data_IF_768316489629
#
_entry.id   IF_768316489629
#
_cell.length_a   1.000
_cell.length_b   1.000
_cell.length_c   1.000
_cell.angle_alpha   90.00
_cell.angle_beta   90.00
_cell.angle_gamma   90.00
#
_symmetry.space_group_name_H-M   'P 1'
#
loop_
_entity.id
_entity.type
_entity.pdbx_description
1 polymer ?
#
# COMPACT_ATOMS: atom_id res chain seq x y z
N UNK A 1 7.76 1.99 -2.25
CA UNK A 1 8.33 1.32 -0.79
C UNK A 1 10.24 1.92 -1.20
N UNK A 2 10.88 2.02 0.21
CA UNK A 2 12.29 2.03 0.42
C UNK A 2 13.11 1.13 -0.44
N UNK A 3 13.86 1.78 -1.13
CA UNK A 3 15.19 1.14 -1.77
C UNK A 3 16.02 0.36 -0.74
N UNK A 4 15.94 0.19 0.53
CA UNK A 4 17.39 0.07 1.39
C UNK A 4 17.26 -1.16 1.79
N UNK A 5 17.90 -1.91 2.62
CA UNK A 5 17.21 -3.23 3.29
C UNK A 5 17.25 -2.68 4.31
N UNK A 6 17.71 -1.70 5.26
CA UNK A 6 17.52 -0.99 6.55
C UNK A 6 15.79 -0.72 6.88
N UNK A 7 15.27 -0.65 5.72
CA UNK A 7 13.44 -0.27 5.61
C UNK A 7 12.46 -1.09 5.40
N UNK A 8 13.29 -2.50 5.81
CA UNK A 8 11.90 -3.96 5.83
C UNK A 8 10.80 -3.56 6.49
N UNK A 9 11.15 -3.14 7.45
CA UNK A 9 9.65 -2.20 8.47
C UNK A 9 8.74 -1.04 7.75
N UNK A 10 9.17 -0.70 7.27
CA UNK A 10 8.46 0.17 6.41
C UNK A 10 7.93 -0.04 5.33
N UNK A 11 8.28 -1.38 4.72
CA UNK A 11 8.41 -1.91 3.31
C UNK A 11 6.70 -2.79 3.95
N UNK A 12 7.02 -3.49 4.75
CA UNK A 12 6.14 -4.58 5.91
C UNK A 12 4.79 -3.63 5.46
N UNK A 13 5.11 -2.56 6.28
CA UNK A 13 3.70 -1.26 6.57
C UNK A 13 2.94 -1.10 5.42
N UNK A 14 3.79 -0.71 3.83
CA UNK A 14 2.98 -0.50 3.11
C UNK A 14 2.47 -1.37 2.44
N UNK A 15 3.70 -2.69 2.66
CA UNK A 15 2.23 -3.77 1.78
C UNK A 15 1.21 -4.62 2.75
N UNK A 16 0.77 -4.20 3.59
CA UNK A 16 -0.15 -4.47 4.32
C UNK A 16 -1.45 -3.79 4.23
N UNK A 17 -1.30 -2.62 3.67
CA UNK A 17 -2.31 -1.94 2.85
C UNK A 17 -2.83 -2.17 1.05
N UNK A 18 -2.16 -3.05 0.94
CA UNK A 18 -2.11 -3.47 -0.87
C UNK A 18 -2.71 -4.49 -0.74
N UNK A 19 -3.38 -5.31 -2.48
CA UNK A 19 -3.95 -6.38 -2.68
C UNK A 19 -2.68 -6.92 -3.29
N UNK A 20 -2.11 -6.27 -4.51
CA UNK A 20 -0.42 -6.21 -5.11
C UNK A 20 0.47 -5.89 -5.24
N UNK A 21 1.72 -5.99 -5.89
CA UNK A 21 2.61 -5.22 -5.77
C UNK A 21 3.45 -5.60 -7.33
N UNK A 22 3.92 -4.46 -7.42
CA UNK A 22 4.58 -4.50 -9.06
C UNK A 22 6.14 -3.98 -8.57
N UNK A 23 6.60 -5.49 -9.18
CA UNK A 23 8.18 -5.56 -9.14
C UNK A 23 8.79 -5.46 -10.27
N UNK A 24 9.07 -3.66 -10.34
CA UNK A 24 10.14 -3.08 -11.31
C UNK A 24 11.77 -3.58 -11.21
N UNK A 25 11.55 -4.25 -12.35
CA UNK A 25 13.75 -4.62 -12.31
C UNK A 25 14.43 -4.14 -13.48
N UNK A 26 15.74 -3.30 -13.22
CA UNK A 26 16.19 -2.65 -14.54
C UNK A 26 16.29 -3.61 -15.69
N UNK A 27 16.07 -3.24 -16.67
CA UNK A 27 16.74 -4.04 -18.12
C UNK A 27 18.43 -4.14 -18.04
N UNK A 28 18.68 -3.52 -17.57
CA UNK A 28 20.50 -3.52 -17.67
C UNK A 28 21.48 -4.41 -16.60
N UNK A 29 20.26 -4.04 -15.11
CA UNK A 29 21.23 -4.52 -14.01
C UNK A 29 20.78 -5.64 -13.57
N UNK A 30 19.29 -6.12 -13.78
CA UNK A 30 18.77 -7.51 -13.52
C UNK A 30 18.66 -7.16 -11.87
N UNK A 31 18.24 -8.50 -11.35
CA UNK A 31 18.01 -8.52 -9.75
C UNK A 31 18.55 -8.32 -9.10
N UNK A 32 18.55 -7.21 -8.49
CA UNK A 32 19.33 -7.06 -7.08
C UNK A 32 18.83 -7.88 -5.38
N UNK A 33 19.93 -7.80 -4.40
CA UNK A 33 19.74 -8.19 -3.59
C UNK A 33 18.54 -7.43 -2.60
N UNK A 34 18.57 -6.21 -3.04
CA UNK A 34 17.15 -5.13 -2.43
C UNK A 34 16.00 -5.80 -3.23
N UNK A 35 15.81 -5.99 -4.33
CA UNK A 35 14.61 -6.66 -5.01
C UNK A 35 14.07 -7.97 -4.99
N UNK A 36 14.98 -9.04 -4.80
CA UNK A 36 14.86 -10.01 -3.79
C UNK A 36 14.52 -10.15 -2.63
N UNK A 37 14.90 -9.14 -1.96
CA UNK A 37 14.20 -9.02 -0.31
C UNK A 37 12.80 -8.67 0.26
N UNK A 38 12.72 -7.53 -1.22
CA UNK A 38 11.52 -6.89 -0.92
C UNK A 38 10.36 -7.87 -1.57
N UNK A 39 10.71 -8.59 -3.01
CA UNK A 39 9.42 -9.55 -3.11
C UNK A 39 9.78 -10.89 -2.58
N UNK A 40 10.37 -10.97 -1.60
CA UNK A 40 9.74 -12.33 -0.46
C UNK A 40 8.66 -11.49 0.41
N UNK A 41 8.84 -10.25 0.87
CA UNK A 41 7.86 -9.57 1.95
C UNK A 41 6.87 -9.45 1.38
N UNK A 42 6.95 -9.00 0.05
CA UNK A 42 5.41 -9.11 -0.97
C UNK A 42 4.92 -10.63 -1.21
N UNK A 43 5.76 -11.73 -1.42
CA UNK A 43 4.92 -13.17 -1.07
C UNK A 43 4.71 -13.45 0.33
N UNK A 44 5.25 -12.80 0.90
CA UNK A 44 5.13 -13.22 2.40
C UNK A 44 4.15 -13.00 3.38
N UNK A 45 3.42 -11.47 2.46
CA UNK A 45 2.64 -10.76 3.02
C UNK A 45 0.91 -11.30 1.57
N UNK A 46 1.41 -12.28 0.95
CA UNK A 46 -0.01 -13.08 0.06
C UNK A 46 -0.19 -12.17 -1.10
N UNK A 47 0.56 -11.43 -1.35
CA UNK A 47 0.29 -10.12 -2.64
C UNK A 47 0.24 -10.68 -3.75
N UNK A 48 -0.15 -10.63 -4.97
CA UNK A 48 0.08 -10.63 -6.26
C UNK A 48 1.00 -9.81 -6.66
N UNK A 49 2.17 -10.66 -7.47
CA UNK A 49 3.44 -9.79 -7.98
C UNK A 49 3.32 -9.58 -9.54
N UNK A 50 3.13 -8.35 -9.69
CA UNK A 50 3.12 -8.31 -11.36
C UNK A 50 4.56 -7.47 -11.91
N UNK A 51 5.33 -8.67 -12.62
CA UNK A 51 6.65 -8.16 -12.72
C UNK A 51 6.56 -7.07 -13.85
N UNK A 52 7.59 -6.02 -13.70
CA UNK A 52 7.50 -5.06 -14.92
C UNK A 52 8.92 -5.09 -15.33
N UNK A 53 9.43 -4.47 -16.56
CA UNK A 53 10.96 -4.67 -16.91
C UNK A 53 11.32 -3.28 -17.13
N UNK A 54 11.74 -2.51 -16.35
CA UNK A 54 12.03 -0.90 -16.31
C UNK A 54 13.52 -0.64 -16.97
N UNK A 55 13.55 0.75 -17.53
CA UNK A 55 14.89 1.03 -18.52
C UNK A 55 15.27 0.64 -19.99
N UNK A 56 14.58 0.25 -20.54
CA UNK A 56 14.48 -0.09 -22.06
C UNK A 56 15.12 0.45 -22.92
N UNK A 57 15.27 2.34 -22.42
CA UNK A 57 16.27 2.99 -23.53
C UNK A 57 17.16 3.18 -23.10
N UNK A 58 18.01 2.26 -21.91
CA UNK A 58 19.47 2.14 -22.10
C UNK A 58 20.04 1.11 -22.85
N UNK A 59 20.79 1.74 -23.61
CA UNK A 59 21.74 0.97 -24.34
C UNK A 59 22.43 -0.57 -24.11
N UNK A 60 22.57 -0.44 -22.93
CA UNK A 60 22.34 -2.25 -22.46
C UNK A 60 21.51 -2.69 -21.84
N UNK A 61 20.28 -2.15 -22.29
CA UNK A 61 19.27 -3.19 -21.64
C UNK A 61 19.24 -4.46 -22.52
N UNK A 62 18.78 -5.53 -21.22
CA UNK A 62 18.31 -6.77 -22.34
C UNK A 62 17.30 -7.64 -21.63
N UNK A 63 16.20 -7.28 -21.99
CA UNK A 63 14.72 -7.62 -21.51
C UNK A 63 14.77 -9.07 -21.38
N UNK A 64 15.22 -9.68 -22.36
CA UNK A 64 14.70 -11.23 -22.28
C UNK A 64 15.58 -11.71 -21.20
N UNK A 65 16.78 -11.80 -21.03
CA UNK A 65 17.62 -11.96 -19.73
C UNK A 65 17.05 -11.97 -18.67
N UNK A 66 16.46 -10.62 -18.47
CA UNK A 66 16.06 -9.83 -17.08
C UNK A 66 14.53 -10.83 -16.65
N UNK A 67 13.73 -11.45 -17.90
CA UNK A 67 12.36 -12.30 -17.68
C UNK A 67 13.17 -13.55 -17.31
N UNK A 68 13.85 -14.15 -18.03
CA UNK A 68 14.58 -15.31 -17.34
C UNK A 68 15.05 -15.14 -16.11
N UNK A 69 16.00 -14.49 -15.38
CA UNK A 69 15.93 -14.08 -14.18
C UNK A 69 15.54 -14.03 -13.40
N UNK A 70 14.02 -13.28 -13.57
CA UNK A 70 12.94 -13.12 -12.48
C UNK A 70 12.20 -14.47 -12.36
N UNK A 71 11.94 -15.23 -13.10
CA UNK A 71 11.72 -16.64 -13.35
C UNK A 71 12.68 -17.91 -12.50
N UNK A 72 14.14 -17.66 -12.84
CA UNK A 72 14.83 -18.66 -12.40
C UNK A 72 15.10 -18.11 -10.98
N UNK A 73 15.39 -17.51 -10.58
CA UNK A 73 15.72 -16.66 -9.31
C UNK A 73 14.66 -16.22 -8.42
N UNK A 74 13.27 -15.77 -8.89
CA UNK A 74 12.20 -15.56 -7.85
C UNK A 74 11.02 -16.60 -7.94
N UNK A 75 11.34 -17.64 -9.20
CA UNK A 75 9.68 -18.20 -9.17
C UNK A 75 8.75 -17.47 -10.05
N UNK A 76 8.61 -16.65 -10.18
CA UNK A 76 7.65 -15.99 -10.67
C UNK A 76 7.73 -15.33 -12.17
N UNK A 77 6.18 -15.79 -13.05
CA UNK A 77 6.17 -16.15 -14.12
C UNK A 77 6.65 -14.66 -14.72
N UNK A 78 7.10 -14.55 -15.45
CA UNK A 78 7.80 -13.21 -16.11
C UNK A 78 7.83 -12.94 -18.02
N UNK A 79 7.69 -13.85 -18.79
CA UNK A 79 7.30 -13.95 -20.23
C UNK A 79 6.44 -13.13 -20.61
N UNK A 80 5.58 -12.64 -20.10
CA UNK A 80 4.74 -11.28 -20.63
C UNK A 80 4.89 -10.71 -19.62
N UNK A 81 5.77 -10.47 -18.51
CA UNK A 81 6.02 -9.05 -18.08
C UNK A 81 6.56 -7.82 -19.25
N UNK A 82 5.46 -6.83 -19.29
CA UNK A 82 5.48 -5.52 -20.11
C UNK A 82 7.26 -4.90 -19.77
N UNK A 83 8.13 -4.67 -20.95
CA UNK A 83 9.45 -3.61 -20.53
C UNK A 83 9.00 -2.55 -21.25
N UNK A 84 9.18 -1.77 -20.18
CA UNK A 84 9.19 0.01 -20.01
C UNK A 84 10.19 0.70 -20.32
N UNK A 85 9.84 1.93 -20.66
CA UNK A 85 10.92 3.40 -20.34
C UNK A 85 10.07 3.89 -19.43
N UNK A 86 9.68 4.31 -18.27
CA UNK A 86 9.24 5.14 -17.55
C UNK A 86 9.69 6.40 -17.81
N UNK A 87 11.06 6.37 -18.27
CA UNK A 87 11.91 8.11 -18.17
C UNK A 87 11.21 8.94 -19.68
N UNK A 88 10.83 7.26 -20.63
CA UNK A 88 10.41 7.73 -22.08
C UNK A 88 8.46 7.83 -22.15
N UNK A 89 8.35 7.56 -21.00
CA UNK A 89 6.68 7.06 -21.39
C UNK A 89 6.84 5.75 -21.97
N UNK A 90 7.21 4.77 -22.75
CA UNK A 90 7.22 3.98 -23.22
C UNK A 90 6.20 2.47 -22.53
N UNK A 91 5.32 2.10 -23.16
CA UNK A 91 4.60 1.11 -22.95
C UNK A 91 3.72 1.17 -21.60
N UNK A 92 3.54 2.23 -20.49
CA UNK A 92 3.15 2.58 -19.59
C UNK A 92 1.90 1.64 -19.60
N UNK A 93 0.93 1.90 -20.70
CA UNK A 93 -0.07 1.56 -20.20
C UNK A 93 -0.64 0.00 -20.34
N UNK A 94 0.53 -0.43 -20.87
CA UNK A 94 0.43 -2.04 -20.93
C UNK A 94 0.66 -2.35 -19.26
N UNK A 95 1.81 -1.97 -18.51
CA UNK A 95 1.81 -1.70 -16.88
C UNK A 95 0.04 -1.51 -16.27
N UNK A 96 -0.92 -0.58 -16.79
CA UNK A 96 -1.54 -0.77 -16.23
C UNK A 96 -2.77 -1.37 -16.42
N UNK A 97 -2.78 -1.83 -17.68
CA UNK A 97 -3.44 -3.15 -18.15
C UNK A 97 -3.11 -4.61 -17.25
N UNK A 98 -2.23 -4.53 -17.50
CA UNK A 98 -1.59 -5.70 -16.22
C UNK A 98 -1.85 -5.83 -14.21
N UNK A 99 -1.85 -4.44 -13.94
CA UNK A 99 -2.62 -4.05 -12.80
C UNK A 99 -3.97 -4.73 -13.03
N UNK A 100 -4.92 -3.93 -13.97
CA UNK A 100 -6.09 -4.18 -13.68
C UNK A 100 -6.84 -5.78 -13.75
N UNK A 101 -5.84 -6.26 -14.83
CA UNK A 101 -5.97 -7.73 -15.06
C UNK A 101 -5.55 -8.80 -13.92
N UNK A 102 -4.48 -8.46 -13.42
CA UNK A 102 -3.83 -9.33 -12.29
C UNK A 102 -4.36 -9.32 -11.06
N UNK A 103 -4.15 -7.92 -10.76
CA UNK A 103 -4.33 -7.58 -9.39
C UNK A 103 -5.89 -7.79 -9.28
N UNK A 104 -6.29 -8.31 -8.17
CA UNK A 104 -8.01 -8.43 -7.52
C UNK A 104 -8.84 -6.77 -6.93
N UNK A 105 -9.69 -6.64 -7.10
CA UNK A 105 -10.44 -5.35 -6.74
C UNK A 105 -10.32 -5.70 -4.95
N UNK A 106 -10.09 -4.52 -4.38
CA UNK A 106 -10.36 -4.74 -2.92
C UNK A 106 -11.50 -5.43 -2.18
N UNK A 107 -11.36 -6.48 -1.37
CA UNK A 107 -13.04 -6.49 -1.17
C UNK A 107 -13.05 -6.52 0.45
N UNK A 108 -14.78 -6.16 0.91
CA UNK A 108 -15.14 -5.62 1.97
C UNK A 108 -16.91 -5.51 2.01
N UNK A 109 -17.64 -5.39 2.99
CA UNK A 109 -18.83 -5.03 3.44
C UNK A 109 -18.64 -3.81 3.78
N UNK A 110 -19.14 -2.53 2.73
CA UNK A 110 -19.70 -1.42 3.23
C UNK A 110 -20.43 -1.20 4.82
N UNK A 111 -21.78 -2.44 5.17
CA UNK A 111 -22.23 -2.59 5.38
C UNK A 111 -21.96 -3.33 6.98
N UNK A 112 -20.81 -3.72 6.85
CA UNK A 112 -20.10 -4.53 8.08
C UNK A 112 -19.88 -3.49 9.24
N UNK A 113 -19.85 -3.78 10.17
CA UNK A 113 -18.72 -3.26 11.40
C UNK A 113 -17.47 -2.86 10.65
N UNK A 114 -17.14 -1.66 11.29
CA UNK A 114 -15.94 -0.93 10.59
C UNK A 114 -15.11 -1.73 11.42
N UNK A 115 -13.78 -2.09 10.10
CA UNK A 115 -12.83 -2.62 10.93
C UNK A 115 -11.63 -1.57 9.75
N UNK A 116 -10.77 -0.71 10.21
CA UNK A 116 -9.99 -0.51 9.41
C UNK A 116 -8.32 -0.41 10.26
N UNK A 117 -7.26 -0.87 9.70
CA UNK A 117 -5.87 -1.38 9.72
C UNK A 117 -5.54 0.28 10.12
N UNK A 118 -4.98 0.31 10.94
CA UNK A 118 -3.55 1.41 10.95
C UNK A 118 -2.43 0.47 10.28
N UNK A 119 -1.83 1.44 9.23
CA UNK A 119 -0.65 0.82 8.53
C UNK A 119 0.62 1.64 9.10
N UNK A 120 0.19 3.45 9.30
CA UNK A 120 1.13 3.87 9.72
C UNK A 120 0.71 5.43 10.30
N UNK A 121 1.19 6.31 11.03
CA UNK A 121 0.80 7.69 11.31
C UNK A 121 1.82 8.72 11.53
N UNK A 122 1.81 9.58 11.68
CA UNK A 122 2.73 11.12 12.14
C UNK A 122 1.98 11.69 12.48
N UNK A 123 2.92 12.96 13.36
CA UNK A 123 2.22 13.89 13.76
C UNK A 123 2.37 15.32 12.94
N UNK A 124 0.99 16.09 12.97
CA UNK A 124 0.60 17.54 12.27
C UNK A 124 0.35 18.64 13.81
N UNK A 125 1.30 19.57 13.38
CA UNK A 125 1.30 20.93 14.48
C UNK A 125 -0.21 21.18 14.89
N UNK A 126 -1.06 21.30 13.70
CA UNK A 126 -2.25 21.66 13.66
C UNK A 126 -3.54 20.95 13.72
N UNK A 127 -3.37 19.64 13.62
CA UNK A 127 -4.37 18.53 13.37
C UNK A 127 -4.03 17.31 14.54
N UNK A 128 -2.98 17.03 15.32
CA UNK A 128 -2.48 16.31 16.22
C UNK A 128 -2.43 15.16 15.54
N UNK A 129 -2.24 14.09 15.63
CA UNK A 129 -2.03 12.35 15.13
C UNK A 129 -2.58 12.60 14.40
N UNK A 130 -2.26 12.24 13.29
CA UNK A 130 -3.04 11.55 11.44
C UNK A 130 -1.96 10.09 11.62
N UNK A 131 -3.63 9.44 11.42
CA UNK A 131 -3.36 7.86 11.13
C UNK A 131 -3.67 7.49 10.01
N UNK A 132 -3.27 6.85 9.34
CA UNK A 132 -3.07 6.40 7.85
C UNK A 132 -3.80 4.84 7.70
N UNK A 133 -5.04 4.48 7.38
CA UNK A 133 -5.82 3.33 7.55
C UNK A 133 -6.05 3.26 6.17
N UNK A 134 -6.47 1.52 5.97
CA UNK A 134 -6.80 1.06 4.72
C UNK A 134 -8.19 0.53 5.85
N UNK A 135 -9.30 0.89 5.29
CA UNK A 135 -10.61 0.12 5.44
C UNK A 135 -10.88 -0.85 4.88
N UNK A 136 -11.15 -2.51 5.93
CA UNK A 136 -11.38 -3.68 5.50
C UNK A 136 -13.39 -4.18 5.13
N UNK A 137 -13.55 -3.34 6.51
CA UNK A 137 -15.04 -3.56 6.64
C UNK A 137 -15.78 -2.41 7.04
N UNK A 138 -16.76 -1.90 6.64
CA UNK A 138 -17.62 -0.61 7.19
C UNK A 138 -17.03 0.44 6.39
N UNK A 139 -17.35 1.49 6.62
CA UNK A 139 -17.61 2.85 6.41
C UNK A 139 -17.38 3.98 7.64
N UNK A 140 -16.73 4.69 7.30
CA UNK A 140 -16.09 5.80 8.55
C UNK A 140 -16.73 7.35 7.72
N UNK A 141 -17.03 8.25 8.51
CA UNK A 141 -17.60 9.42 8.66
C UNK A 141 -16.82 9.91 9.74
N UNK A 142 -16.82 11.51 9.18
CA UNK A 142 -16.62 12.43 9.91
C UNK A 142 -17.65 12.87 11.37
N UNK A 143 -17.31 12.78 12.21
CA UNK A 143 -18.13 13.00 13.20
C UNK A 143 -18.36 11.44 14.02
N UNK A 144 -18.11 10.82 13.24
CA UNK A 144 -17.95 9.48 14.20
C UNK A 144 -17.59 9.51 15.68
N UNK A 145 -17.45 8.14 16.05
CA UNK A 145 -16.99 8.21 17.46
C UNK A 145 -15.68 6.20 17.38
N UNK A 146 -15.04 6.74 17.14
CA UNK A 146 -13.83 5.50 17.01
C UNK A 146 -13.27 5.14 18.16
N UNK A 147 -12.82 3.72 18.26
CA UNK A 147 -12.38 2.50 19.17
C UNK A 147 -10.90 2.26 18.39
N UNK A 148 -9.90 2.24 19.12
CA UNK A 148 -8.83 1.43 19.07
C UNK A 148 -8.71 0.71 19.82
N UNK A 149 -8.63 -0.65 18.87
CA UNK A 149 -9.01 -2.05 19.76
C UNK A 149 -7.72 -2.41 20.64
N UNK A 150 -6.34 -2.20 20.38
CA UNK A 150 -5.23 -2.31 21.01
C UNK A 150 -5.20 -1.70 22.90
N UNK A 151 -5.52 -0.79 22.91
CA UNK A 151 -5.62 0.59 23.32
C UNK A 151 -7.02 0.81 24.28
N UNK A 152 -8.12 0.32 23.72
CA UNK A 152 -9.65 0.68 23.89
C UNK A 152 -9.73 2.23 24.31
N UNK A 153 -8.86 3.13 23.58
CA UNK A 153 -9.05 4.32 23.56
C UNK A 153 -9.90 4.84 22.46
N UNK A 154 -10.78 5.81 22.85
CA UNK A 154 -11.87 6.65 22.08
C UNK A 154 -11.63 7.72 21.74
N UNK A 155 -12.04 8.15 20.07
CA UNK A 155 -11.40 9.36 19.56
C UNK A 155 -12.60 10.03 18.76
N UNK A 156 -12.73 11.07 18.51
CA UNK A 156 -14.28 11.91 17.78
C UNK A 156 -13.35 11.73 16.50
N UNK A 157 -13.64 11.37 15.45
CA UNK A 157 -13.02 11.86 13.96
C UNK A 157 -13.38 13.25 13.44
N UNK A 158 -12.45 14.10 13.30
CA UNK A 158 -12.83 15.40 13.04
C UNK A 158 -12.60 15.42 11.44
N UNK A 159 -11.78 14.34 10.87
CA UNK A 159 -11.82 14.67 8.99
C UNK A 159 -11.26 13.48 9.33
N UNK A 160 -11.60 12.68 7.89
CA UNK A 160 -10.58 11.65 6.87
C UNK A 160 -11.16 12.26 5.54
N UNK A 161 -10.28 11.11 4.72
CA UNK A 161 -9.85 11.11 3.23
C UNK A 161 -9.46 10.90 2.67
N UNK A 162 -8.29 10.97 1.23
CA UNK A 162 -7.86 10.49 1.10
C UNK A 162 -5.94 11.11 0.76
N UNK A 163 -5.24 10.71 0.66
CA UNK A 163 -3.62 10.25 0.64
C UNK A 163 -3.70 10.75 -0.89
N UNK A 164 -2.92 11.70 -1.21
CA UNK A 164 -2.35 12.68 -2.47
C UNK A 164 -1.00 12.56 -2.53
N UNK A 165 -0.04 12.32 -3.89
CA UNK A 165 1.09 12.57 -3.52
C UNK A 165 1.62 14.00 -3.23
N UNK A 166 1.05 15.47 -2.84
CA UNK A 166 1.87 16.12 -2.24
C UNK A 166 0.68 16.56 -1.52
N UNK A 167 -0.26 16.63 -0.93
CA UNK A 167 -1.53 16.64 0.34
C UNK A 167 -2.68 15.42 0.40
N UNK A 168 -3.22 16.25 1.35
CA UNK A 168 -4.50 15.55 2.22
C UNK A 168 -5.46 15.93 1.81
N UNK A 169 -6.68 15.06 0.77
CA UNK A 169 -7.80 15.40 0.39
C UNK A 169 -8.93 14.77 1.22
N UNK A 170 -10.04 15.88 2.24
CA UNK A 170 -10.68 15.74 2.79
C UNK A 170 -11.91 14.66 2.11
N UNK A 171 -12.45 13.81 2.42
CA UNK A 171 -13.77 13.19 1.97
C UNK A 171 -15.16 13.32 2.63
N UNK A 172 -15.95 12.94 2.48
CA UNK A 172 -17.21 12.42 3.37
C UNK A 172 -17.25 11.32 4.30
N UNK A 173 -16.48 10.15 3.63
CA UNK A 173 -16.49 8.81 3.97
C UNK A 173 -15.18 8.21 3.40
N UNK A 174 -14.67 7.37 4.36
CA UNK A 174 -14.14 6.16 3.87
C UNK A 174 -14.60 4.95 3.79
N UNK A 175 -15.04 3.69 2.63
CA UNK A 175 -15.70 2.95 2.53
C UNK A 175 -14.08 1.55 2.57
N UNK A 176 -15.16 0.71 2.89
CA UNK A 176 -14.34 -1.04 2.52
C UNK A 176 -13.22 -0.40 1.66
N UNK A 177 -12.45 -1.23 1.20
CA UNK A 177 -11.49 -1.05 0.51
C UNK A 177 -10.39 -0.07 -0.10
N UNK A 178 -11.12 1.07 0.42
CA UNK A 178 -10.11 2.32 0.29
C UNK A 178 -9.13 2.38 1.26
N UNK A 179 -7.92 3.35 0.75
CA UNK A 179 -6.90 3.75 1.36
C UNK A 179 -6.63 5.21 2.07
N UNK A 180 -6.98 5.85 3.29
CA UNK A 180 -6.91 7.31 3.30
C UNK A 180 -6.31 7.40 5.02
N UNK A 181 -6.37 8.33 4.97
CA UNK A 181 -6.51 9.09 6.91
C UNK A 181 -7.37 9.41 7.81
N UNK A 182 -7.31 9.23 8.69
CA UNK A 182 -8.20 9.80 9.82
C UNK A 182 -7.45 11.13 10.56
N UNK A 183 -8.27 12.24 10.96
CA UNK A 183 -7.92 12.95 12.03
C UNK A 183 -8.53 13.08 13.22
N UNK A 184 -7.89 12.66 14.09
CA UNK A 184 -9.04 12.45 15.36
C UNK A 184 -9.16 13.01 16.83
N UNK A 185 -7.96 14.01 16.83
CA UNK A 185 -7.55 14.58 17.65
C UNK A 185 -7.10 14.06 18.77
N UNK A 186 -5.90 12.98 18.23
CA UNK A 186 -5.34 12.02 19.17
C UNK A 186 -3.90 12.60 19.41
N UNK A 187 -3.58 12.73 20.76
CA UNK A 187 -2.42 14.02 21.33
C UNK A 187 -1.09 13.22 21.41
N UNK A 188 -0.72 11.69 21.35
CA UNK A 188 0.31 11.26 21.10
C UNK A 188 0.22 9.72 20.26
N UNK A 189 1.23 10.20 19.83
CA UNK A 189 1.77 8.91 18.61
C UNK A 189 1.11 7.45 19.67
N UNK A 190 1.89 7.08 20.24
CA UNK A 190 1.87 6.00 21.04
C UNK A 190 0.62 5.84 21.41
N UNK A 191 -0.89 6.66 21.31
CA UNK A 191 -1.92 5.74 21.38
C UNK A 191 -2.33 5.22 20.05
N UNK A 192 -1.79 5.51 18.85
CA UNK A 192 -2.41 5.01 17.56
C UNK A 192 -1.09 3.90 17.03
N UNK A 193 -1.30 2.56 17.88
CA UNK A 193 -0.07 1.74 17.31
C UNK A 193 -0.33 1.06 15.92
N UNK A 194 0.36 1.73 14.92
CA UNK A 194 0.73 0.56 13.83
C UNK A 194 0.44 -0.89 14.14
N UNK A 195 -0.28 -1.06 13.25
CA UNK A 195 -0.91 -2.88 13.04
C UNK A 195 -2.46 -2.51 14.49
N UNK A 196 -2.56 -1.47 14.77
CA UNK A 196 -4.39 -1.43 15.45
C UNK A 196 -5.50 -1.64 14.67
N UNK A 197 -6.34 -2.15 15.30
CA UNK A 197 -7.40 -1.61 14.46
C UNK A 197 -8.40 -0.78 15.05
N UNK A 198 -8.90 -0.35 14.33
CA UNK A 198 -10.00 1.09 14.31
C UNK A 198 -11.53 0.48 13.85
N UNK A 199 -12.11 0.43 15.00
CA UNK A 199 -13.59 0.38 15.00
C UNK A 199 -14.38 1.28 15.40
N UNK A 200 -16.10 1.23 15.03
CA UNK A 200 -16.77 2.19 16.17
C UNK A 200 -17.17 2.07 17.16
N UNK A 201 -16.77 2.53 17.89
CA UNK A 201 -17.59 2.55 19.54
C UNK A 201 -18.81 2.58 19.80
N UNK A 202 -19.97 2.34 19.21
CA UNK A 202 -20.84 1.89 19.11
C UNK A 202 -20.88 0.84 18.78
N UNK A 203 -20.37 1.07 16.89
CA UNK A 203 -20.67 -0.99 16.74
C UNK A 203 -19.59 -1.33 16.58
N UNK A 204 -18.49 -2.12 17.81
CA UNK A 204 -17.31 -2.54 17.66
C UNK A 204 -17.56 -3.91 16.88
N UNK A 205 -16.23 -4.12 16.17
CA UNK A 205 -16.35 -5.41 15.43
C UNK A 205 -15.97 -6.18 16.60
#
# INVERSE_FOLDING_TARGET
TPGHVDFNYEVSRSLAACEGAILVVDASQGIEAQTLANTYLAVDAGLEIVPVINKIDLPSADPDRVRQEIEDVIGIEAESAPAISAKMGTNIKAVMEEIVHKISSPEGDETAPLQALIFDSYYDAYKGVIIYVRVKEGTLHPGDNIKLMATGSEYNVVECGFLRATSLEPASELSAGEVGYIAASIKTVSDARVGDTVTLAARSA
#
